data_IF_256688116862
#
_entry.id   IF_256688116862
#
_cell.length_a   1.000
_cell.length_b   1.000
_cell.length_c   1.000
_cell.angle_alpha   90.00
_cell.angle_beta   90.00
_cell.angle_gamma   90.00
#
_symmetry.space_group_name_H-M   'P 1'
#
loop_
_entity.id
_entity.type
_entity.pdbx_description
1 polymer ?
#
# COMPACT_ATOMS: atom_id res chain seq x y z
N UNK A 1 21.47 14.55 29.64
CA UNK A 1 22.63 13.97 28.47
C UNK A 1 22.12 14.67 27.42
N UNK A 2 23.44 15.19 26.06
CA UNK A 2 23.01 15.70 25.35
C UNK A 2 22.67 14.55 24.07
N UNK A 3 21.44 15.04 22.98
CA UNK A 3 21.21 14.24 21.90
C UNK A 3 21.52 16.01 20.84
N UNK A 4 21.83 14.77 19.82
CA UNK A 4 22.01 15.72 18.19
C UNK A 4 20.60 15.47 17.52
N UNK A 5 19.95 16.64 17.55
CA UNK A 5 18.74 16.99 16.54
C UNK A 5 19.30 17.56 15.07
N UNK A 6 18.47 16.83 14.44
CA UNK A 6 18.66 17.27 12.57
C UNK A 6 17.30 17.79 12.60
N UNK A 7 17.50 19.05 11.74
CA UNK A 7 15.74 19.95 11.58
C UNK A 7 15.43 19.10 10.13
N UNK A 8 13.94 20.10 9.86
CA UNK A 8 13.43 19.85 8.40
C UNK A 8 14.34 20.50 7.76
N UNK A 9 15.01 21.70 7.54
CA UNK A 9 15.64 22.40 6.73
C UNK A 9 16.77 21.57 6.70
N UNK A 10 17.37 20.56 6.34
CA UNK A 10 17.68 19.81 5.86
C UNK A 10 17.80 19.12 4.47
N UNK A 11 18.66 19.96 3.82
CA UNK A 11 19.00 20.05 2.61
C UNK A 11 19.21 18.92 1.58
N UNK A 12 19.95 17.64 2.01
CA UNK A 12 20.53 16.54 1.75
C UNK A 12 21.85 16.77 0.72
N UNK A 13 22.72 17.71 1.75
CA UNK A 13 23.93 18.07 1.03
C UNK A 13 25.23 17.31 1.47
N UNK A 14 25.01 15.82 1.82
CA UNK A 14 25.67 14.53 2.27
C UNK A 14 27.11 15.28 3.19
N UNK A 15 27.46 16.64 3.14
CA UNK A 15 28.81 16.75 4.11
C UNK A 15 29.04 16.31 4.95
N UNK A 16 27.71 15.92 6.21
CA UNK A 16 27.98 15.56 7.06
C UNK A 16 28.13 14.01 7.55
N UNK A 17 27.87 13.23 6.16
CA UNK A 17 28.28 11.81 6.29
C UNK A 17 29.79 11.44 6.17
N UNK A 18 30.59 11.97 5.72
CA UNK A 18 32.01 11.77 5.38
C UNK A 18 32.81 11.70 6.68
N UNK A 19 32.38 12.15 7.44
CA UNK A 19 33.30 12.94 8.79
C UNK A 19 33.16 12.56 10.06
N UNK A 20 31.76 11.41 10.17
CA UNK A 20 31.45 11.18 11.60
C UNK A 20 30.43 9.70 11.69
N UNK A 21 30.46 9.03 12.37
CA UNK A 21 29.28 8.32 12.46
C UNK A 21 28.22 8.28 13.19
N UNK A 22 28.47 10.10 14.14
CA UNK A 22 26.86 10.29 14.83
C UNK A 22 26.08 10.74 13.78
N UNK A 23 25.95 10.83 12.60
CA UNK A 23 24.67 10.86 11.88
C UNK A 23 24.94 9.71 10.85
N UNK A 24 23.51 9.17 10.26
CA UNK A 24 23.18 8.34 9.11
C UNK A 24 22.72 8.72 8.55
N UNK A 25 22.27 8.57 7.15
CA UNK A 25 22.23 9.14 6.08
C UNK A 25 20.43 8.27 6.03
N UNK A 26 19.12 8.88 5.36
CA UNK A 26 18.35 8.39 5.73
C UNK A 26 17.30 7.73 4.38
N UNK A 27 16.54 7.02 4.09
CA UNK A 27 16.23 6.72 2.76
C UNK A 27 15.68 7.90 1.73
N UNK A 28 15.22 9.03 2.21
CA UNK A 28 14.73 10.75 1.40
C UNK A 28 15.93 11.14 1.11
N UNK A 29 17.38 10.49 1.43
CA UNK A 29 19.11 11.25 1.49
C UNK A 29 19.23 12.20 2.82
N UNK A 30 18.55 12.49 3.13
CA UNK A 30 18.24 13.52 4.20
C UNK A 30 19.36 12.58 5.49
N UNK A 31 19.84 13.83 6.44
CA UNK A 31 20.56 12.99 8.12
C UNK A 31 19.59 13.14 8.80
N UNK A 32 20.02 11.93 9.78
CA UNK A 32 19.83 11.60 10.85
C UNK A 32 20.68 11.15 12.10
N UNK A 33 20.24 11.52 13.43
CA UNK A 33 21.25 11.53 13.78
C UNK A 33 21.28 9.93 14.38
N UNK A 34 22.55 9.22 14.61
CA UNK A 34 23.02 7.82 15.03
C UNK A 34 22.72 7.57 16.33
N UNK A 35 21.46 7.01 16.70
CA UNK A 35 21.38 6.85 18.26
C UNK A 35 22.30 5.31 18.67
N UNK A 36 23.14 4.84 17.92
CA UNK A 36 24.26 3.70 18.41
C UNK A 36 25.22 4.09 19.39
N UNK A 37 25.27 5.64 18.52
CA UNK A 37 27.17 6.00 19.29
C UNK A 37 26.78 6.73 19.91
N UNK A 38 25.92 7.90 20.68
CA UNK A 38 25.45 8.85 21.48
C UNK A 38 26.58 9.23 21.48
N UNK A 39 26.42 10.40 22.42
CA UNK A 39 27.62 11.69 22.47
C UNK A 39 27.78 11.47 23.86
N UNK A 40 29.77 11.21 23.75
CA UNK A 40 30.12 11.59 25.28
C UNK A 40 30.86 12.67 25.05
N UNK A 41 31.75 12.64 26.34
CA UNK A 41 32.86 13.89 26.79
C UNK A 41 33.93 14.16 25.06
N UNK A 42 34.20 12.68 24.87
CA UNK A 42 35.43 12.43 23.72
C UNK A 42 34.85 13.19 22.23
N UNK A 43 33.61 12.68 22.43
CA UNK A 43 33.06 13.27 20.75
C UNK A 43 32.43 14.65 20.58
N UNK A 44 32.66 15.70 21.43
CA UNK A 44 32.46 16.56 21.52
C UNK A 44 33.06 17.87 21.13
N UNK A 45 34.13 17.48 20.25
CA UNK A 45 35.23 18.12 19.23
C UNK A 45 34.26 17.50 17.71
N UNK A 46 34.18 16.40 17.66
CA UNK A 46 33.35 15.95 16.10
C UNK A 46 31.72 16.61 16.19
N UNK A 47 31.18 16.60 17.51
CA UNK A 47 29.95 17.48 17.41
C UNK A 47 30.00 18.65 16.91
N UNK A 48 31.25 19.77 17.50
CA UNK A 48 31.30 20.85 17.12
C UNK A 48 31.77 21.30 15.61
N UNK A 49 32.25 20.63 15.26
CA UNK A 49 32.66 20.16 13.59
C UNK A 49 30.85 20.07 12.77
N UNK A 50 30.90 19.00 13.15
CA UNK A 50 29.58 18.39 12.31
C UNK A 50 28.21 19.83 12.44
N UNK A 51 28.59 20.55 13.85
CA UNK A 51 27.18 21.50 13.08
C UNK A 51 28.22 22.41 12.07
N UNK A 52 29.22 23.12 12.33
CA UNK A 52 29.73 24.51 11.52
C UNK A 52 29.68 23.90 10.03
N UNK A 53 30.05 22.44 9.76
CA UNK A 53 29.67 21.91 8.32
C UNK A 53 28.33 22.27 7.50
N UNK A 54 27.34 21.99 8.91
CA UNK A 54 25.99 22.06 7.65
C UNK A 54 25.41 23.44 7.17
N UNK A 55 25.51 23.94 5.67
CA UNK A 55 25.67 24.94 5.62
C UNK A 55 24.08 26.11 5.52
N UNK A 56 23.00 25.34 5.83
CA UNK A 56 22.20 25.07 6.60
C UNK A 56 21.78 25.34 8.29
N UNK A 57 22.70 24.99 8.84
CA UNK A 57 22.63 24.84 9.87
C UNK A 57 21.22 24.14 10.31
N UNK A 58 21.11 22.77 10.13
CA UNK A 58 19.68 21.99 10.29
C UNK A 58 20.78 21.00 11.30
N UNK A 59 21.65 20.91 11.67
CA UNK A 59 22.42 20.00 13.34
C UNK A 59 22.23 21.03 14.08
N UNK A 60 22.03 20.51 15.51
CA UNK A 60 22.13 21.54 16.73
C UNK A 60 21.79 20.02 17.85
N UNK A 61 22.16 21.00 18.92
CA UNK A 61 22.29 19.70 20.21
C UNK A 61 21.20 20.31 21.13
N UNK A 62 20.88 18.85 21.73
CA UNK A 62 19.67 19.65 22.43
C UNK A 62 19.69 18.76 23.67
N UNK A 63 19.12 19.16 25.13
CA UNK A 63 19.40 18.01 25.79
C UNK A 63 17.90 17.32 25.90
N UNK A 64 18.32 15.82 25.88
CA UNK A 64 17.79 15.06 25.51
C UNK A 64 17.83 13.90 26.31
N UNK A 65 18.41 13.35 26.66
CA UNK A 65 18.70 12.50 28.41
C UNK A 65 17.54 12.02 28.95
N UNK A 66 17.28 10.63 29.28
CA UNK A 66 16.70 10.65 30.22
C UNK A 66 16.87 10.91 31.92
N UNK A 67 17.78 11.06 31.74
CA UNK A 67 18.50 11.66 33.27
C UNK A 67 20.24 12.33 32.82
N UNK A 68 19.97 13.16 33.71
CA UNK A 68 21.45 14.15 33.72
C UNK A 68 22.79 13.60 34.96
N UNK A 69 22.19 12.19 35.30
CA UNK A 69 22.91 11.74 36.88
C UNK A 69 23.76 10.55 36.39
N UNK A 70 25.42 11.25 36.28
CA UNK A 70 26.10 9.89 35.83
C UNK A 70 26.63 8.82 36.93
N UNK A 71 25.67 7.72 36.95
CA UNK A 71 25.84 6.77 38.53
C UNK A 71 24.78 5.68 38.20
N UNK A 72 24.84 4.85 39.14
CA UNK A 72 24.03 4.05 39.72
C UNK A 72 22.91 4.44 39.38
N UNK A 73 22.33 5.61 39.94
CA UNK A 73 21.27 5.98 40.72
C UNK A 73 20.80 6.64 39.55
N UNK A 74 21.32 7.21 38.12
CA UNK A 74 21.22 7.53 36.77
C UNK A 74 20.65 6.26 35.91
N UNK A 75 20.92 5.43 36.06
CA UNK A 75 20.42 3.61 35.78
C UNK A 75 19.10 3.72 35.72
N UNK A 76 18.86 3.71 37.17
CA UNK A 76 17.73 3.32 38.09
C UNK A 76 16.78 4.27 37.47
N UNK A 77 16.93 5.77 37.42
CA UNK A 77 16.10 6.72 36.47
C UNK A 77 15.70 6.43 35.15
N UNK A 78 16.63 5.96 34.05
CA UNK A 78 16.46 5.64 32.77
C UNK A 78 15.56 4.37 32.88
N UNK A 79 16.03 3.22 33.60
CA UNK A 79 15.05 1.94 33.85
C UNK A 79 13.77 2.22 34.11
N UNK A 80 13.19 3.52 35.38
CA UNK A 80 11.86 3.87 35.57
C UNK A 80 11.46 4.58 34.37
N UNK A 81 11.97 5.36 33.84
CA UNK A 81 11.41 5.82 32.56
C UNK A 81 10.81 5.01 31.12
N UNK A 82 11.86 4.44 31.18
CA UNK A 82 11.97 2.92 29.98
C UNK A 82 10.89 2.31 30.21
N UNK A 83 10.38 1.80 31.36
CA UNK A 83 9.82 1.02 31.91
C UNK A 83 8.23 1.94 31.45
N UNK A 84 7.91 3.19 32.03
CA UNK A 84 6.76 3.30 32.27
C UNK A 84 6.57 4.06 30.35
N UNK A 85 7.57 4.46 29.71
CA UNK A 85 7.42 4.34 28.30
C UNK A 85 6.90 3.41 27.09
N UNK A 86 7.46 2.39 28.08
CA UNK A 86 6.84 1.14 27.29
C UNK A 86 5.57 0.84 27.72
N UNK A 87 5.13 1.28 29.39
CA UNK A 87 3.85 0.56 29.42
C UNK A 87 2.88 1.53 28.95
N UNK A 88 3.22 2.98 28.63
CA UNK A 88 2.35 3.92 27.74
C UNK A 88 2.33 3.46 26.45
N UNK A 89 3.27 2.83 26.12
CA UNK A 89 2.86 2.12 24.28
C UNK A 89 1.34 2.01 24.10
N UNK A 90 0.59 2.86 23.33
CA UNK A 90 -0.93 1.97 22.82
C UNK A 90 -0.25 0.88 21.83
N UNK A 91 -1.83 0.03 22.36
CA UNK A 91 -1.87 -0.92 21.05
C UNK A 91 -2.07 -0.24 19.94
N UNK A 92 -2.24 -1.04 18.94
CA UNK A 92 -2.26 -0.31 17.57
C UNK A 92 -3.75 -0.48 17.28
N UNK A 93 -4.37 0.12 16.60
CA UNK A 93 -5.41 0.22 16.33
C UNK A 93 -5.94 -0.47 14.73
N UNK A 94 -6.94 -1.54 14.74
CA UNK A 94 -6.90 -1.66 13.09
C UNK A 94 -7.35 -0.75 12.15
N UNK A 95 -7.02 -0.71 11.09
CA UNK A 95 -7.33 -0.06 9.97
C UNK A 95 -8.86 0.88 9.83
N UNK A 96 -9.49 1.35 9.52
CA UNK A 96 -11.13 2.10 9.91
C UNK A 96 -11.16 1.55 8.52
N UNK A 97 -12.67 1.56 8.08
CA UNK A 97 -13.07 1.28 6.52
C UNK A 97 -12.71 2.21 6.19
N UNK A 98 -12.75 3.72 6.18
CA UNK A 98 -11.83 5.00 5.40
C UNK A 98 -10.42 4.80 4.30
N UNK A 99 -9.94 3.80 5.61
CA UNK A 99 -8.47 3.90 4.87
C UNK A 99 -8.23 2.84 3.53
N UNK A 100 -9.54 1.81 3.56
CA UNK A 100 -9.87 0.99 3.06
C UNK A 100 -10.44 0.43 1.95
N UNK A 101 -11.35 2.09 1.89
CA UNK A 101 -12.31 2.35 1.07
C UNK A 101 -12.30 2.07 -0.50
N UNK A 102 -12.77 1.24 -0.98
CA UNK A 102 -13.13 1.17 -2.21
C UNK A 102 -13.50 2.25 -3.02
N UNK A 103 -12.89 3.01 -3.81
CA UNK A 103 -13.55 4.17 -4.80
C UNK A 103 -13.45 3.61 -6.57
N UNK A 104 -14.20 3.59 -6.89
CA UNK A 104 -14.58 2.97 -8.08
C UNK A 104 -13.90 3.73 -9.18
N UNK A 105 -13.58 4.94 -9.27
CA UNK A 105 -13.03 6.08 -9.87
C UNK A 105 -11.80 5.96 -10.15
N UNK A 106 -11.15 5.15 -9.12
CA UNK A 106 -9.42 5.20 -8.86
C UNK A 106 -8.92 4.07 -10.31
N UNK A 107 -10.27 3.38 -10.64
CA UNK A 107 -9.37 2.56 -11.35
C UNK A 107 -9.98 2.60 -12.40
N UNK A 108 -9.03 1.98 -14.00
CA UNK A 108 -9.10 2.84 -15.01
C UNK A 108 -9.82 1.12 -15.94
N UNK A 109 -10.36 1.24 -16.42
CA UNK A 109 -10.65 0.12 -17.77
C UNK A 109 -10.19 0.70 -18.62
N UNK A 110 -9.05 0.08 -19.45
CA UNK A 110 -8.88 1.06 -21.41
C UNK A 110 -10.30 0.35 -21.78
N UNK A 111 -10.78 1.58 -22.78
CA UNK A 111 -11.88 1.73 -23.68
C UNK A 111 -11.00 0.84 -25.05
N UNK A 112 -10.84 0.18 -25.83
CA UNK A 112 -10.59 -0.45 -27.07
C UNK A 112 -11.41 -0.15 -27.92
N UNK A 113 -10.38 0.43 -28.98
CA UNK A 113 -11.49 0.75 -30.19
C UNK A 113 -11.90 -0.92 -30.79
N UNK A 114 -13.40 -0.71 -31.73
CA UNK A 114 -13.93 -1.32 -32.39
C UNK A 114 -13.66 -1.68 -33.89
N UNK A 115 -12.90 -2.94 -34.17
CA UNK A 115 -12.89 -2.56 -35.56
C UNK A 115 -13.82 -3.27 -36.53
N UNK A 116 -13.66 -2.40 -37.52
CA UNK A 116 -14.95 -2.49 -38.97
C UNK A 116 -16.00 -1.55 -38.31
N UNK A 117 -16.05 -0.33 -37.32
CA UNK A 117 -17.05 0.79 -37.42
C UNK A 117 -16.79 1.23 -38.91
N UNK A 118 -17.74 2.07 -39.30
CA UNK A 118 -18.06 3.05 -40.74
C UNK A 118 -17.47 1.97 -41.96
N UNK A 119 -17.55 0.94 -41.51
CA UNK A 119 -17.28 0.05 -42.14
C UNK A 119 -18.39 -0.33 -43.60
N UNK A 120 -19.00 0.43 -44.33
CA UNK A 120 -19.95 -0.53 -45.20
C UNK A 120 -20.12 -1.12 -45.82
N UNK A 121 -20.13 -2.30 -45.35
CA UNK A 121 -19.70 -3.49 -46.21
C UNK A 121 -20.72 -4.94 -46.16
N UNK A 122 -21.33 -4.83 -44.80
CA UNK A 122 -23.02 -5.49 -44.92
C UNK A 122 -23.67 -5.34 -45.71
N UNK A 123 -24.54 -6.57 -46.11
CA UNK A 123 -25.39 -6.65 -47.46
C UNK A 123 -26.93 -6.55 -46.92
N UNK A 124 -26.99 -6.59 -45.26
CA UNK A 124 -28.36 -6.06 -44.65
C UNK A 124 -27.82 -5.57 -43.13
N UNK A 125 -29.04 -5.11 -42.61
CA UNK A 125 -28.99 -4.62 -41.02
C UNK A 125 -28.66 -6.04 -40.27
N UNK A 126 -29.36 -7.02 -40.28
CA UNK A 126 -28.98 -7.96 -39.38
C UNK A 126 -27.20 -8.08 -39.04
N UNK A 127 -27.10 -7.93 -40.57
CA UNK A 127 -25.10 -8.28 -40.91
C UNK A 127 -24.34 -7.63 -39.97
N UNK A 128 -24.55 -6.65 -39.85
CA UNK A 128 -24.09 -5.22 -39.45
C UNK A 128 -24.05 -5.14 -37.93
N UNK A 129 -25.30 -5.35 -37.39
CA UNK A 129 -25.99 -5.71 -36.16
C UNK A 129 -25.31 -7.00 -35.25
N UNK A 130 -25.18 -7.95 -35.98
CA UNK A 130 -24.39 -9.05 -35.63
C UNK A 130 -22.67 -9.04 -35.83
N UNK A 131 -22.39 -8.21 -37.03
CA UNK A 131 -20.94 -8.29 -36.67
C UNK A 131 -20.63 -7.42 -35.15
N UNK A 132 -21.25 -5.88 -35.53
CA UNK A 132 -21.27 -4.89 -33.45
C UNK A 132 -21.42 -6.15 -32.67
N UNK A 133 -22.12 -6.62 -32.31
CA UNK A 133 -22.20 -7.68 -31.28
C UNK A 133 -20.91 -8.57 -30.92
N UNK A 134 -20.85 -9.38 -32.20
CA UNK A 134 -19.61 -10.16 -32.08
C UNK A 134 -18.49 -9.29 -31.64
N UNK A 135 -17.78 -8.18 -32.32
CA UNK A 135 -16.63 -7.26 -31.92
C UNK A 135 -16.84 -6.65 -30.40
N UNK A 136 -18.02 -6.48 -30.21
CA UNK A 136 -18.31 -5.63 -28.45
C UNK A 136 -17.90 -7.41 -27.82
N UNK A 137 -18.29 -8.19 -28.03
CA UNK A 137 -18.45 -9.44 -27.20
C UNK A 137 -16.81 -9.87 -27.23
N UNK A 138 -16.09 -9.98 -28.57
CA UNK A 138 -14.44 -9.84 -28.27
C UNK A 138 -13.58 -8.76 -27.52
N UNK A 139 -13.98 -7.85 -27.86
CA UNK A 139 -13.26 -6.26 -27.74
C UNK A 139 -13.47 -6.50 -25.72
N UNK A 140 -15.04 -6.68 -25.74
CA UNK A 140 -14.89 -6.01 -23.79
C UNK A 140 -15.70 -7.01 -23.18
N UNK A 141 -16.79 -7.41 -23.98
CA UNK A 141 -17.83 -8.27 -22.67
C UNK A 141 -17.39 -10.19 -22.47
N UNK A 142 -16.56 -10.13 -23.38
CA UNK A 142 -15.98 -11.73 -23.12
C UNK A 142 -14.68 -11.72 -22.09
N UNK A 143 -14.31 -10.68 -21.94
CA UNK A 143 -13.21 -9.99 -20.62
C UNK A 143 -13.53 -9.70 -19.56
N UNK A 144 -14.75 -9.29 -19.27
CA UNK A 144 -15.50 -9.42 -17.91
C UNK A 144 -15.11 -9.45 -16.84
N UNK A 145 -14.86 -10.82 -16.66
CA UNK A 145 -14.24 -11.53 -15.27
C UNK A 145 -12.80 -10.79 -15.34
N UNK A 146 -11.88 -10.53 -16.70
CA UNK A 146 -10.07 -10.31 -16.43
C UNK A 146 -9.96 -8.90 -15.99
N UNK A 147 -11.19 -8.03 -16.71
CA UNK A 147 -11.09 -6.52 -16.23
C UNK A 147 -11.42 -6.67 -14.58
N UNK A 148 -12.59 -7.64 -13.98
CA UNK A 148 -13.17 -7.66 -12.53
C UNK A 148 -11.38 -7.99 -11.74
N UNK A 149 -10.97 -9.25 -12.36
CA UNK A 149 -9.59 -9.67 -11.85
C UNK A 149 -8.37 -8.39 -11.76
N UNK A 150 -8.48 -7.64 -12.33
CA UNK A 150 -7.30 -6.19 -12.71
C UNK A 150 -8.20 -5.71 -11.83
N UNK A 151 -8.82 -5.06 -11.72
CA UNK A 151 -9.36 -3.84 -10.53
C UNK A 151 -9.04 -5.12 -9.40
N UNK A 152 -9.42 -5.70 -8.92
CA UNK A 152 -9.47 -6.45 -7.43
C UNK A 152 -7.81 -6.61 -6.82
N UNK A 153 -7.20 -7.13 -8.30
CA UNK A 153 -5.94 -7.19 -7.64
C UNK A 153 -4.89 -6.05 -7.75
N UNK A 154 -5.63 -4.87 -8.00
CA UNK A 154 -4.99 -3.59 -8.20
C UNK A 154 -5.37 -2.91 -6.67
N UNK A 155 -7.08 -3.30 -6.18
CA UNK A 155 -7.17 -2.56 -4.84
C UNK A 155 -6.01 -3.30 -4.06
N UNK A 156 -5.91 -5.08 -4.25
CA UNK A 156 -4.93 -5.43 -3.18
C UNK A 156 -3.65 -4.88 -2.50
N UNK A 157 -3.12 -4.88 -4.04
CA UNK A 157 -1.89 -4.15 -3.59
C UNK A 157 -1.65 -2.42 -3.37
N UNK A 158 -2.58 -1.97 -3.77
CA UNK A 158 -2.46 -0.46 -3.39
C UNK A 158 -3.13 -0.56 -2.11
N UNK A 159 -4.36 -0.95 -1.58
CA UNK A 159 -4.80 -0.79 -0.17
C UNK A 159 -4.39 -1.77 1.00
N UNK A 160 -4.45 -3.10 0.78
CA UNK A 160 -4.19 -4.60 1.41
C UNK A 160 -2.81 -4.93 1.83
N UNK A 161 -1.62 -4.69 0.60
CA UNK A 161 -0.82 -5.86 0.46
C UNK A 161 0.53 -5.40 2.08
N UNK A 162 0.35 -3.98 2.17
CA UNK A 162 1.05 -3.75 3.41
C UNK A 162 1.06 -4.37 4.78
N UNK A 163 0.05 -5.13 5.03
CA UNK A 163 -0.69 -5.64 5.96
C UNK A 163 -0.59 -7.34 5.99
N UNK A 164 0.06 -7.43 4.78
CA UNK A 164 0.22 -9.34 4.82
C UNK A 164 1.03 -9.73 4.44
N UNK A 165 2.45 -8.78 4.19
CA UNK A 165 3.89 -8.75 3.95
C UNK A 165 4.47 -8.83 5.72
N UNK A 166 5.21 -9.96 5.93
CA UNK A 166 6.29 -9.90 6.47
C UNK A 166 7.77 -9.82 6.23
N UNK A 167 7.81 -9.83 4.91
CA UNK A 167 9.10 -9.71 4.49
C UNK A 167 10.08 -8.79 3.50
N UNK A 168 9.05 -7.79 3.59
CA UNK A 168 9.45 -6.19 3.28
C UNK A 168 9.35 -4.65 4.18
N UNK A 169 10.64 -4.03 4.08
CA UNK A 169 10.57 -3.08 4.75
C UNK A 169 9.18 -2.20 4.76
N UNK A 170 8.46 -2.28 3.48
CA UNK A 170 6.89 -1.80 3.38
C UNK A 170 6.17 -2.04 4.73
N UNK A 171 6.19 -3.31 4.77
CA UNK A 171 5.33 -4.05 5.54
C UNK A 171 4.93 -3.17 7.01
N UNK A 172 3.63 -3.03 7.29
CA UNK A 172 3.13 -2.38 8.35
C UNK A 172 4.24 -2.39 9.63
N UNK A 173 3.87 -4.22 9.78
CA UNK A 173 4.86 -4.43 10.99
C UNK A 173 6.33 -3.70 10.93
N UNK A 174 6.66 -3.79 10.25
CA UNK A 174 8.13 -3.63 10.28
C UNK A 174 8.58 -2.27 10.60
N UNK A 175 6.91 -1.25 9.95
CA UNK A 175 7.77 -0.09 10.28
C UNK A 175 7.17 0.34 11.97
N UNK A 176 6.03 -0.46 11.99
CA UNK A 176 5.98 -0.44 14.17
C UNK A 176 7.19 -0.79 14.51
N UNK A 177 7.63 -2.20 14.33
CA UNK A 177 8.79 -2.61 15.00
C UNK A 177 9.97 -1.94 15.42
N UNK A 178 10.54 -1.52 13.89
CA UNK A 178 11.39 -0.07 13.48
C UNK A 178 11.42 0.88 14.72
N UNK A 179 10.61 1.18 15.24
CA UNK A 179 9.83 2.46 15.85
C UNK A 179 10.29 1.74 17.24
N UNK A 180 10.17 0.91 18.25
CA UNK A 180 10.43 0.11 19.27
C UNK A 180 11.47 0.01 19.27
N UNK A 181 12.47 -0.60 18.31
CA UNK A 181 14.10 -0.82 18.24
C UNK A 181 14.33 0.23 18.04
N UNK A 182 14.37 1.24 17.59
CA UNK A 182 15.02 2.54 17.84
C UNK A 182 14.87 3.29 19.43
N UNK A 183 14.21 3.17 19.63
CA UNK A 183 13.56 3.76 21.44
C UNK A 183 14.44 2.55 22.32
N UNK A 184 14.40 0.85 21.70
CA UNK A 184 15.56 0.52 22.94
C UNK A 184 16.75 0.58 22.40
N UNK A 185 17.23 0.80 21.31
CA UNK A 185 18.91 1.03 20.83
C UNK A 185 18.55 2.60 21.70
N UNK A 186 17.92 3.43 21.61
CA UNK A 186 18.31 4.96 22.54
C UNK A 186 18.69 4.68 24.32
N UNK A 187 17.87 3.84 25.03
CA UNK A 187 18.16 3.19 26.50
C UNK A 187 19.55 2.74 26.68
N UNK A 188 19.26 1.41 25.75
CA UNK A 188 20.96 0.78 25.89
C UNK A 188 22.22 1.84 25.56
N UNK A 189 21.97 2.56 24.59
CA UNK A 189 23.37 3.85 24.32
C UNK A 189 23.41 4.86 26.05
N UNK A 190 22.11 4.82 25.88
CA UNK A 190 21.82 5.63 27.19
C UNK A 190 22.69 5.42 28.66
N UNK A 191 22.17 4.11 29.16
CA UNK A 191 22.38 2.89 30.17
C UNK A 191 24.10 2.35 29.31
N UNK A 192 24.31 2.55 29.00
CA UNK A 192 26.00 2.20 28.57
C UNK A 192 27.26 3.37 28.74
N UNK A 193 26.28 5.03 28.01
CA UNK A 193 27.03 5.59 28.85
C UNK A 193 27.18 6.53 30.01
N UNK A 194 26.07 6.30 30.49
CA UNK A 194 25.83 6.62 32.06
C UNK A 194 27.00 5.77 32.88
N UNK A 195 26.63 4.25 32.54
CA UNK A 195 27.69 3.14 33.69
C UNK A 195 29.03 3.00 32.90
N UNK A 196 29.13 3.90 32.09
CA UNK A 196 30.99 3.71 31.36
C UNK A 196 30.96 2.41 30.63
N UNK A 197 30.03 1.90 30.20
CA UNK A 197 29.93 0.32 29.84
C UNK A 197 30.11 -0.40 30.94
N UNK A 198 29.93 -0.32 32.28
CA UNK A 198 29.83 -1.59 33.34
C UNK A 198 28.33 -2.41 33.38
N UNK A 199 27.72 -1.65 32.95
CA UNK A 199 26.08 -2.64 32.71
C UNK A 199 26.06 -3.01 31.12
N UNK A 200 25.41 -3.98 31.62
CA UNK A 200 25.52 -5.12 30.11
C UNK A 200 24.10 -5.53 29.93
N UNK A 201 23.44 -4.93 28.86
CA UNK A 201 22.35 -5.64 28.16
C UNK A 201 22.61 -6.95 27.42
N UNK A 202 21.69 -7.45 27.36
CA UNK A 202 21.64 -8.36 26.72
C UNK A 202 21.98 -8.36 25.26
N UNK A 203 22.69 -9.01 23.89
CA UNK A 203 22.64 -8.86 22.80
C UNK A 203 21.15 -8.44 21.78
N UNK A 204 20.70 -9.05 22.43
CA UNK A 204 19.11 -9.20 21.56
C UNK A 204 18.03 -7.87 22.21
N UNK A 205 18.93 -7.25 22.84
CA UNK A 205 17.54 -6.10 24.09
C UNK A 205 16.47 -5.46 23.07
N UNK A 206 17.95 -4.83 21.93
CA UNK A 206 17.03 -3.96 21.05
C UNK A 206 16.36 -4.22 19.98
N UNK A 207 16.24 -5.66 19.56
CA UNK A 207 15.73 -6.67 18.66
C UNK A 207 13.91 -6.63 19.14
N UNK A 208 13.21 -5.95 18.18
CA UNK A 208 11.97 -6.35 18.49
C UNK A 208 11.67 -6.79 16.97
N UNK A 209 11.07 -8.20 17.24
CA UNK A 209 10.04 -9.05 15.70
C UNK A 209 9.09 -9.18 16.31
N UNK A 210 7.75 -8.24 16.45
CA UNK A 210 6.71 -9.06 16.87
C UNK A 210 6.23 -8.84 15.37
N UNK A 211 5.32 -10.01 14.84
CA UNK A 211 5.12 -10.31 14.13
C UNK A 211 3.16 -11.21 14.20
N UNK A 212 2.31 -11.00 13.29
CA UNK A 212 1.69 -11.96 12.86
C UNK A 212 1.69 -13.37 12.80
N UNK A 213 1.49 -14.47 13.22
CA UNK A 213 1.32 -15.60 12.82
C UNK A 213 1.64 -16.16 11.40
N UNK A 214 2.38 -16.40 10.78
CA UNK A 214 2.89 -16.82 9.37
C UNK A 214 1.69 -18.01 9.12
N UNK A 215 1.55 -19.12 9.90
CA UNK A 215 0.50 -19.56 10.16
C UNK A 215 -0.46 -19.39 10.34
N UNK A 216 -1.42 -18.47 10.75
CA UNK A 216 -2.50 -17.92 10.89
C UNK A 216 -3.52 -18.29 9.72
N UNK A 217 -5.10 -18.57 10.34
CA UNK A 217 -5.35 -18.92 9.34
C UNK A 217 -5.90 -17.93 8.84
N UNK A 218 -5.75 -16.67 9.14
CA UNK A 218 -6.08 -15.31 8.35
C UNK A 218 -4.92 -14.90 7.34
N UNK A 219 -3.44 -15.27 7.59
CA UNK A 219 -2.36 -15.06 6.48
C UNK A 219 -2.53 -16.05 5.91
N UNK A 220 -2.14 -17.15 5.73
CA UNK A 220 -2.91 -18.42 5.58
C UNK A 220 -3.95 -18.36 4.22
N UNK A 221 -4.97 -17.78 4.44
CA UNK A 221 -5.98 -17.82 3.27
C UNK A 221 -5.77 -16.74 2.34
N UNK A 222 -5.26 -15.69 3.12
CA UNK A 222 -5.07 -14.39 2.47
C UNK A 222 -3.80 -14.77 1.51
N UNK A 223 -2.64 -14.94 1.89
CA UNK A 223 -1.45 -14.97 1.00
C UNK A 223 -1.20 -16.07 0.40
N UNK A 224 -1.40 -17.25 0.70
CA UNK A 224 -1.26 -18.76 0.13
C UNK A 224 -2.32 -18.98 -0.31
N UNK A 225 -3.82 -18.91 0.02
CA UNK A 225 -4.84 -19.36 -0.82
C UNK A 225 -5.39 -18.34 -1.57
N UNK A 226 -5.31 -16.83 -1.95
CA UNK A 226 -5.70 -15.66 -2.28
C UNK A 226 -7.37 -16.00 -2.17
N UNK A 227 -8.20 -16.57 -0.85
CA UNK A 227 -9.25 -17.31 -0.91
C UNK A 227 -10.34 -15.49 -0.21
N UNK A 228 -9.50 -14.83 0.44
CA UNK A 228 -10.34 -13.99 0.53
C UNK A 228 -10.73 -12.73 -0.03
N UNK A 229 -9.73 -12.57 -1.06
CA UNK A 229 -10.18 -11.36 -1.77
C UNK A 229 -9.63 -11.68 -3.39
N UNK A 230 -9.51 -13.18 -3.95
CA UNK A 230 -9.26 -13.47 -5.18
C UNK A 230 -10.21 -14.17 -5.91
N UNK A 231 -10.10 -15.40 -5.80
CA UNK A 231 -11.18 -16.02 -6.80
C UNK A 231 -12.33 -16.04 -6.44
N UNK A 232 -12.38 -16.37 -4.98
CA UNK A 232 -13.90 -15.58 -4.27
C UNK A 232 -14.44 -14.51 -4.54
N UNK A 233 -13.93 -13.74 -4.60
CA UNK A 233 -14.48 -11.62 -5.05
C UNK A 233 -14.54 -12.10 -6.32
N UNK A 234 -14.13 -12.21 -7.47
CA UNK A 234 -13.88 -12.35 -8.48
C UNK A 234 -15.26 -12.72 -9.35
N UNK A 235 -15.23 -14.51 -8.31
CA UNK A 235 -16.68 -15.19 -8.80
C UNK A 235 -17.60 -14.28 -8.06
N UNK A 236 -17.63 -13.44 -6.86
CA UNK A 236 -19.02 -12.58 -6.61
C UNK A 236 -19.59 -11.45 -7.73
N UNK A 237 -17.95 -10.57 -8.10
CA UNK A 237 -18.32 -9.82 -8.51
C UNK A 237 -19.19 -10.50 -10.35
N UNK A 238 -18.85 -11.51 -10.67
CA UNK A 238 -19.17 -11.94 -11.79
C UNK A 238 -20.45 -12.40 -11.80
N UNK A 239 -20.98 -13.40 -10.79
CA UNK A 239 -22.40 -13.53 -10.11
C UNK A 239 -22.95 -12.14 -10.23
N UNK A 240 -22.69 -11.05 -9.30
CA UNK A 240 -23.70 -10.03 -9.36
C UNK A 240 -23.74 -9.48 -11.09
N UNK A 241 -22.73 -8.99 -11.76
CA UNK A 241 -22.63 -9.03 -13.15
C UNK A 241 -23.60 -9.73 -14.03
N UNK A 242 -23.63 -11.49 -13.91
CA UNK A 242 -24.26 -12.27 -14.48
C UNK A 242 -25.90 -12.44 -13.87
N UNK A 243 -26.29 -11.78 -12.82
CA UNK A 243 -27.43 -12.36 -12.49
C UNK A 243 -28.80 -10.44 -12.84
N UNK A 244 -27.93 -9.71 -13.22
CA UNK A 244 -28.51 -8.48 -13.52
C UNK A 244 -28.92 -8.30 -15.40
N UNK A 245 -29.78 -8.53 -15.38
CA UNK A 245 -30.44 -8.43 -16.65
C UNK A 245 -30.14 -7.35 -17.79
N UNK A 246 -29.96 -6.15 -16.83
CA UNK A 246 -29.41 -5.19 -17.95
C UNK A 246 -27.43 -4.99 -18.36
N UNK A 247 -27.44 -6.36 -17.42
CA UNK A 247 -25.51 -7.00 -18.16
C UNK A 247 -25.39 -7.62 -19.08
N UNK A 248 -25.99 -8.56 -19.85
CA UNK A 248 -26.57 -9.32 -20.88
C UNK A 248 -26.18 -8.50 -21.75
N UNK A 249 -24.94 -9.21 -23.10
CA UNK A 249 -24.46 -8.69 -24.12
C UNK A 249 -25.36 -8.38 -25.02
N UNK A 250 -26.83 -8.37 -25.13
CA UNK A 250 -28.09 -7.83 -25.93
C UNK A 250 -28.44 -6.51 -25.11
N UNK A 251 -28.03 -6.69 -23.86
CA UNK A 251 -28.85 -5.42 -23.47
C UNK A 251 -27.68 -3.67 -23.59
N UNK A 252 -26.43 -4.41 -24.55
CA UNK A 252 -25.66 -3.58 -24.72
C UNK A 252 -26.00 -3.08 -26.07
N UNK A 253 -26.72 -3.88 -26.94
CA UNK A 253 -26.96 -3.33 -28.35
C UNK A 253 -27.50 -2.15 -28.43
N UNK A 254 -28.16 -1.27 -27.44
CA UNK A 254 -29.14 -0.02 -27.55
C UNK A 254 -28.08 0.97 -27.17
N UNK A 255 -27.14 0.70 -27.20
CA UNK A 255 -25.23 2.05 -27.15
C UNK A 255 -24.82 1.77 -28.50
N UNK A 256 -25.25 1.03 -29.52
CA UNK A 256 -24.25 1.53 -30.30
C UNK A 256 -25.70 1.17 -31.85
N UNK A 257 -25.29 2.08 -33.02
CA UNK A 257 -25.98 2.24 -34.06
C UNK A 257 -25.41 1.39 -35.32
N UNK A 258 -26.66 1.14 -35.89
CA UNK A 258 -26.33 0.36 -37.30
C UNK A 258 -26.57 0.94 -38.69
N UNK A 259 -26.27 1.83 -39.29
CA UNK A 259 -26.19 2.56 -40.67
C UNK A 259 -26.59 2.14 -41.92
N UNK A 260 -27.01 2.79 -42.79
CA UNK A 260 -26.45 2.62 -44.02
C UNK A 260 -26.79 3.03 -44.92
N UNK A 261 -25.92 2.84 -46.32
CA UNK A 261 -25.75 4.16 -47.22
C UNK A 261 -26.10 3.20 -48.82
N UNK A 262 -26.38 3.70 -49.72
CA UNK A 262 -26.96 3.78 -51.25
C UNK A 262 -25.41 3.67 -51.91
N UNK A 263 -24.53 2.35 -52.57
CA UNK A 263 -23.80 2.13 -53.22
C UNK A 263 -24.01 1.98 -54.53
N UNK A 264 -23.78 2.80 -55.59
CA UNK A 264 -24.21 2.78 -57.16
C UNK A 264 -23.24 1.30 -57.66
N UNK A 265 -24.14 0.70 -58.41
CA UNK A 265 -23.49 -0.69 -58.47
C UNK A 265 -23.48 -1.00 -60.42
N UNK A 266 -23.67 0.46 -60.94
CA UNK A 266 -23.59 0.44 -62.43
C UNK A 266 -25.12 0.80 -63.04
N UNK A 267 -25.00 1.33 -64.39
CA UNK A 267 -26.29 1.76 -65.11
C UNK A 267 -26.88 0.21 -65.78
N UNK A 268 -28.16 0.18 -65.91
CA UNK A 268 -28.52 -0.53 -66.76
C UNK A 268 -30.39 -0.24 -67.63
N UNK A 269 -30.24 -0.74 -68.80
CA UNK A 269 -31.44 -0.69 -69.57
C UNK A 269 -32.45 0.27 -68.57
N UNK A 270 -32.79 0.17 -67.60
CA UNK A 270 -34.18 0.38 -66.83
C UNK A 270 -33.54 1.68 -65.77
N UNK A 271 -32.08 2.36 -66.21
CA UNK A 271 -31.10 3.19 -65.41
C UNK A 271 -30.43 2.85 -64.27
N UNK A 272 -30.23 3.90 -63.31
CA UNK A 272 -28.60 3.55 -62.29
C UNK A 272 -29.04 2.72 -61.30
N UNK A 273 -28.73 1.69 -60.93
CA UNK A 273 -29.08 0.53 -60.29
C UNK A 273 -28.04 0.94 -59.04
N UNK A 274 -28.77 0.83 -57.50
CA UNK A 274 -27.56 0.89 -55.83
C UNK A 274 -28.15 -0.16 -54.94
N UNK A 275 -27.00 -0.19 -54.57
CA UNK A 275 -27.53 -1.29 -53.33
C UNK A 275 -27.22 -0.90 -52.01
N UNK A 276 -28.31 -1.21 -51.14
CA UNK A 276 -27.73 -0.87 -49.86
C UNK A 276 -26.89 -1.74 -48.96
N UNK A 277 -25.97 -0.89 -48.47
CA UNK A 277 -25.17 -1.03 -47.46
C UNK A 277 -25.01 -1.12 -46.29
N UNK A 278 -24.68 -1.44 -45.31
CA UNK A 278 -24.65 -1.52 -43.44
C UNK A 278 -23.34 -1.45 -43.13
N UNK A 279 -23.57 -0.82 -41.85
CA UNK A 279 -22.44 -0.66 -41.55
C UNK A 279 -22.51 -0.51 -39.50
N UNK A 280 -21.97 -0.85 -38.82
CA UNK A 280 -22.24 -0.59 -37.48
C UNK A 280 -21.34 0.63 -36.92
N UNK A 281 -22.23 1.37 -35.90
CA UNK A 281 -21.05 2.78 -35.58
C UNK A 281 -21.40 3.17 -34.09
N UNK A 282 -20.41 4.19 -33.62
CA UNK A 282 -20.58 4.46 -32.44
C UNK A 282 -20.95 3.76 -31.34
N UNK A 283 -20.04 2.76 -31.25
CA UNK A 283 -19.62 1.27 -30.13
C UNK A 283 -19.16 2.38 -28.73
N UNK A 284 -18.12 3.45 -28.73
CA UNK A 284 -17.65 3.68 -27.97
C UNK A 284 -18.70 3.76 -26.47
N UNK A 285 -19.85 4.20 -26.74
CA UNK A 285 -20.73 4.13 -25.26
C UNK A 285 -20.93 2.96 -24.36
N UNK A 286 -21.16 1.70 -25.36
CA UNK A 286 -21.59 0.41 -25.22
C UNK A 286 -20.07 -0.13 -24.24
N UNK A 287 -18.95 0.23 -24.66
CA UNK A 287 -17.88 0.14 -23.93
C UNK A 287 -17.60 0.41 -23.02
N UNK A 288 -18.00 2.11 -22.89
CA UNK A 288 -18.14 2.31 -21.60
C UNK A 288 -19.02 1.72 -20.53
N UNK A 289 -20.48 1.49 -21.40
CA UNK A 289 -21.38 0.97 -20.22
C UNK A 289 -20.90 -0.34 -19.92
N UNK A 290 -20.19 -1.35 -20.44
CA UNK A 290 -19.75 -2.14 -19.54
C UNK A 290 -18.70 -1.91 -18.72
N UNK A 291 -18.06 -1.10 -19.29
CA UNK A 291 -16.76 -1.22 -18.00
C UNK A 291 -17.38 -0.46 -16.91
N UNK A 292 -18.15 0.35 -17.14
CA UNK A 292 -19.05 0.88 -15.69
C UNK A 292 -19.39 -0.02 -14.30
N UNK A 293 -20.33 -1.04 -15.73
CA UNK A 293 -21.03 -2.10 -14.95
C UNK A 293 -20.01 -3.13 -14.47
N UNK A 294 -18.73 -3.50 -14.84
CA UNK A 294 -17.81 -3.70 -14.23
C UNK A 294 -17.44 -3.45 -13.10
N UNK A 295 -16.83 -1.98 -12.73
CA UNK A 295 -16.69 -1.59 -11.80
C UNK A 295 -17.54 -1.62 -10.49
N UNK A 296 -18.71 -1.18 -10.89
CA UNK A 296 -20.11 -1.65 -10.12
C UNK A 296 -20.30 -2.77 -9.52
N UNK A 297 -20.48 -4.06 -10.42
CA UNK A 297 -20.32 -5.26 -9.87
C UNK A 297 -18.73 -5.31 -8.78
N UNK A 298 -18.04 -5.07 -8.63
CA UNK A 298 -16.94 -5.21 -7.87
C UNK A 298 -17.24 -3.96 -6.74
N UNK A 299 -17.73 -2.96 -7.06
CA UNK A 299 -18.27 -2.53 -5.45
C UNK A 299 -19.56 -2.95 -4.68
N UNK A 300 -20.07 -3.83 -5.35
CA UNK A 300 -21.52 -4.34 -4.66
C UNK A 300 -20.68 -5.87 -3.69
N UNK A 301 -19.11 -6.26 -4.26
CA UNK A 301 -19.03 -7.34 -3.58
C UNK A 301 -18.70 -6.33 -1.75
N UNK A 302 -18.86 -5.63 -1.94
CA UNK A 302 -18.22 -5.03 -0.45
C UNK A 302 -16.76 -5.17 0.41
N UNK A 303 -16.10 -4.99 -0.94
CA UNK A 303 -14.54 -5.90 -0.95
C UNK A 303 -13.67 -5.15 0.46
N UNK A 304 -14.25 -3.72 0.46
CA UNK A 304 -13.46 -3.37 1.52
C UNK A 304 -14.17 -3.33 2.89
N UNK A 305 -15.14 -3.86 2.93
CA UNK A 305 -15.89 -4.28 4.33
C UNK A 305 -15.38 -5.65 4.84
N UNK A 306 -15.39 -6.35 3.46
CA UNK A 306 -14.64 -7.89 3.79
C UNK A 306 -13.42 -7.98 4.13
N UNK A 307 -12.62 -6.79 3.98
CA UNK A 307 -11.40 -6.40 3.96
C UNK A 307 -11.25 -6.42 5.68
N UNK A 308 -12.49 -5.77 6.51
CA UNK A 308 -11.81 -5.19 7.58
C UNK A 308 -11.63 -6.79 8.86
N UNK A 309 -12.09 -7.63 8.30
CA UNK A 309 -12.43 -8.39 9.67
C UNK A 309 -11.16 -9.47 9.96
N UNK A 310 -10.08 -9.74 8.53
CA UNK A 310 -8.83 -10.30 8.21
C UNK A 310 -7.86 -8.92 9.03
N UNK A 311 -8.12 -8.04 8.16
CA UNK A 311 -7.06 -7.51 8.86
C UNK A 311 -7.21 -7.04 10.75
N UNK A 312 -8.61 -6.91 10.94
CA UNK A 312 -8.51 -7.01 12.47
C UNK A 312 -7.77 -8.41 13.33
N UNK A 313 -7.85 -9.06 12.72
CA UNK A 313 -7.54 -10.13 13.10
C UNK A 313 -5.68 -10.11 13.49
N UNK A 314 -5.47 -9.84 11.73
CA UNK A 314 -3.95 -9.95 12.02
C UNK A 314 -3.16 -8.46 12.88
N UNK A 315 -4.33 -7.43 12.93
CA UNK A 315 -3.99 -6.34 14.12
C UNK A 315 -3.54 -6.89 15.51
N UNK A 316 -5.04 -7.58 15.42
CA UNK A 316 -4.83 -8.27 17.09
C UNK A 316 -4.05 -9.73 17.64
N UNK A 317 -3.20 -10.02 16.70
CA UNK A 317 -2.28 -10.98 16.92
C UNK A 317 -1.32 -10.71 17.00
N UNK A 318 -0.55 -9.50 15.58
CA UNK A 318 0.54 -8.41 16.42
C UNK A 318 0.62 -7.76 17.88
N UNK A 319 -0.68 -7.31 18.09
CA UNK A 319 -0.74 -6.77 19.43
C UNK A 319 -0.74 -7.67 20.32
N UNK A 320 -1.36 -9.11 20.52
CA UNK A 320 -0.58 -10.27 21.46
C UNK A 320 0.69 -10.37 21.14
N UNK A 321 1.43 -10.20 20.10
CA UNK A 321 2.79 -10.62 20.22
C UNK A 321 3.60 -9.32 20.43
N UNK A 322 3.44 -8.18 20.27
CA UNK A 322 4.08 -6.81 20.43
C UNK A 322 4.25 -6.99 22.26
N UNK A 323 2.50 -7.29 22.75
CA UNK A 323 3.09 -7.07 24.43
C UNK A 323 3.85 -8.61 24.79
N UNK A 324 3.65 -9.63 24.18
CA UNK A 324 4.82 -10.69 24.97
C UNK A 324 6.38 -10.01 24.88
N UNK A 325 6.78 -9.54 23.77
CA UNK A 325 7.96 -8.99 23.76
C UNK A 325 7.86 -7.36 24.57
N UNK A 326 7.13 -6.66 24.66
CA UNK A 326 7.49 -5.98 25.44
C UNK A 326 7.77 -5.77 27.11
N UNK A 327 6.53 -7.30 27.45
CA UNK A 327 6.81 -7.71 28.82
C UNK A 327 8.26 -8.03 29.44
N UNK A 328 8.78 -9.12 28.18
CA UNK A 328 9.91 -9.53 28.38
C UNK A 328 10.80 -8.39 28.12
N UNK A 329 10.93 -7.33 27.07
CA UNK A 329 12.03 -6.11 27.67
C UNK A 329 11.75 -5.74 28.67
N UNK A 330 10.61 -5.12 29.34
CA UNK A 330 10.43 -4.29 30.95
C UNK A 330 11.41 -4.96 31.78
N UNK A 331 10.84 -6.39 31.95
CA UNK A 331 11.47 -7.60 32.54
C UNK A 331 13.15 -7.73 32.53
N UNK A 332 13.79 -7.47 31.35
CA UNK A 332 15.13 -7.31 30.96
C UNK A 332 15.33 -6.21 32.33
N UNK A 333 14.73 -5.04 31.64
CA UNK A 333 14.56 -3.76 32.23
C UNK A 333 14.60 -3.57 33.97
N UNK A 334 13.55 -4.56 34.47
CA UNK A 334 13.93 -4.71 35.93
C UNK A 334 14.66 -5.63 36.69
N UNK A 335 15.65 -6.73 35.64
CA UNK A 335 16.76 -7.01 36.56
C UNK A 335 17.98 -6.80 36.29
N UNK A 336 18.02 -5.69 35.68
CA UNK A 336 19.50 -4.63 35.51
C UNK A 336 19.64 -4.22 36.75
#
# INVERSE_FOLDING_TARGET
MKKLQVSKECIACGSCFAMTELIVEAEDGKAIPNVKVGIDESKWKQVEELIRICPVNAISVVDGGRTNKISTAGVEEIKKKAIQELKDWKEVEPPKKEAILFRMEEYDIPLPYASGQYNYAYSTYERARRAARDELDRIMYSKVKVLMQKIIMEYKAKYLQKYFTTECEESYYTELNKKVEHFLEEIATEIKIISNGTVKLPSDFTKFDAYPDSNSSSVRRMMEKHEIYGEDIVERAKREFDSNSYCKLSSYESYFDVDSMEEYVGSGFFGDKYKETWAYTNMEEAIKEIANDVKDAVRYTDIDERALIPLTNLIREYNQKFDELRKEKIEILKNL
#
